data_IF_791979834202
#
_entry.id   IF_791979834202
#
_cell.length_a   1.000
_cell.length_b   1.000
_cell.length_c   1.000
_cell.angle_alpha   90.00
_cell.angle_beta   90.00
_cell.angle_gamma   90.00
#
_symmetry.space_group_name_H-M   'P 1'
#
loop_
_entity.id
_entity.type
_entity.pdbx_description
1 polymer ?
#
# COMPACT_ATOMS: atom_id res chain seq x y z
N UNK A 1 -3.57 24.06 -3.21
CA UNK A 1 -4.87 23.45 -4.04
C UNK A 1 -6.46 24.37 -3.26
N UNK A 2 -6.45 23.39 -2.13
CA UNK A 2 -7.79 23.99 -1.54
C UNK A 2 -8.22 25.89 -1.18
N UNK A 3 -6.92 25.78 -0.28
CA UNK A 3 -6.68 27.16 0.18
C UNK A 3 -6.72 28.21 -0.90
N UNK A 4 -6.43 28.08 -2.08
CA UNK A 4 -6.38 28.99 -3.80
C UNK A 4 -6.95 28.57 -4.54
N UNK A 5 -8.76 28.13 -4.06
CA UNK A 5 -10.00 28.18 -4.55
C UNK A 5 -9.92 27.01 -5.80
N UNK A 6 -8.75 26.53 -6.54
CA UNK A 6 -8.55 25.39 -7.03
C UNK A 6 -8.45 24.07 -7.13
N UNK A 7 -9.32 24.09 -6.09
CA UNK A 7 -10.62 22.87 -6.29
C UNK A 7 -11.93 22.72 -5.17
N UNK A 8 -12.81 22.77 -5.69
CA UNK A 8 -14.00 22.98 -4.96
C UNK A 8 -14.26 21.93 -5.02
N UNK A 9 -14.40 21.58 -3.05
CA UNK A 9 -14.84 20.07 -2.84
C UNK A 9 -16.06 20.13 -2.90
N UNK A 10 -16.94 20.86 -2.73
CA UNK A 10 -18.79 20.86 -2.90
C UNK A 10 -18.64 19.88 -3.85
N UNK A 11 -18.14 19.73 -5.56
CA UNK A 11 -18.12 18.83 -6.25
C UNK A 11 -17.52 16.97 -6.09
N UNK A 12 -16.69 17.31 -5.05
CA UNK A 12 -16.28 15.68 -4.76
C UNK A 12 -17.35 15.16 -4.37
N UNK A 13 -17.50 13.69 -4.45
CA UNK A 13 -18.41 12.62 -3.86
C UNK A 13 -17.60 11.68 -3.23
N UNK A 14 -16.81 11.74 -3.94
CA UNK A 14 -15.42 10.78 -2.70
C UNK A 14 -14.01 10.74 -2.66
N UNK A 15 -12.48 10.22 -2.26
CA UNK A 15 -11.72 10.31 -2.31
C UNK A 15 -11.08 8.90 -2.13
N UNK A 16 -10.28 9.06 -2.97
CA UNK A 16 -9.08 7.74 -2.96
C UNK A 16 -7.65 8.05 -3.23
N UNK A 17 -6.87 6.96 -2.72
CA UNK A 17 -5.95 7.52 -2.96
C UNK A 17 -4.72 5.93 -2.58
N UNK A 18 -3.49 5.65 -3.76
CA UNK A 18 -3.14 4.53 -3.89
C UNK A 18 -1.81 4.79 -2.79
N UNK A 19 -2.29 3.85 -1.39
CA UNK A 19 -0.88 3.42 -0.24
C UNK A 19 -0.88 5.00 0.68
N UNK A 20 0.81 5.60 0.08
CA UNK A 20 0.65 7.42 0.68
C UNK A 20 -0.88 7.65 0.37
N UNK A 21 -1.21 7.80 -0.84
CA UNK A 21 -1.98 8.40 -1.21
C UNK A 21 -3.28 8.71 -0.23
N UNK A 22 -3.78 7.70 0.38
CA UNK A 22 -4.95 7.35 1.09
C UNK A 22 -4.61 8.04 2.40
N UNK A 23 -3.58 8.31 2.61
CA UNK A 23 -3.52 9.53 4.03
C UNK A 23 -3.45 10.84 3.12
N UNK A 24 -3.09 11.17 2.23
CA UNK A 24 -3.34 12.64 1.68
C UNK A 24 -5.03 12.57 1.32
N UNK A 25 -5.80 11.53 0.81
CA UNK A 25 -7.22 11.56 0.70
C UNK A 25 -8.12 11.72 2.12
N UNK A 26 -7.27 11.05 3.24
CA UNK A 26 -8.12 11.21 4.16
C UNK A 26 -8.00 12.56 5.36
N UNK A 27 -6.55 13.36 4.85
CA UNK A 27 -6.31 14.50 5.10
C UNK A 27 -7.68 15.42 4.42
N UNK A 28 -7.73 15.73 2.94
CA UNK A 28 -8.86 16.16 2.26
C UNK A 28 -9.71 16.27 2.69
N UNK A 29 -10.26 14.32 3.19
CA UNK A 29 -11.80 14.06 3.61
C UNK A 29 -11.88 15.17 5.07
N UNK A 30 -11.24 15.25 5.99
CA UNK A 30 -10.78 16.15 7.32
C UNK A 30 -10.67 14.97 8.53
N UNK A 31 -10.39 13.99 7.88
CA UNK A 31 -9.69 13.03 9.54
C UNK A 31 -8.76 13.32 10.40
N UNK A 32 -7.95 13.62 9.56
CA UNK A 32 -6.58 14.86 10.52
C UNK A 32 -5.98 15.98 9.44
N UNK A 33 -5.64 16.92 10.81
CA UNK A 33 -5.05 18.44 10.20
C UNK A 33 -3.49 17.79 9.29
N UNK A 34 -3.21 18.89 8.63
CA UNK A 34 -2.20 18.89 7.50
C UNK A 34 -0.90 18.73 8.71
N UNK A 35 -0.80 18.85 9.44
CA UNK A 35 0.86 18.95 10.36
C UNK A 35 0.32 17.50 11.01
N UNK A 36 -0.48 16.87 11.24
CA UNK A 36 -0.95 15.37 11.49
C UNK A 36 -0.31 14.79 10.70
N UNK A 37 -0.81 15.18 9.25
CA UNK A 37 -0.78 14.03 8.22
C UNK A 37 0.70 13.96 7.44
N UNK A 38 1.16 15.20 7.50
CA UNK A 38 2.65 15.44 7.23
C UNK A 38 3.59 14.61 8.24
N UNK A 39 3.46 14.55 9.53
CA UNK A 39 3.85 13.25 10.87
C UNK A 39 4.15 12.47 10.72
N UNK A 40 2.43 11.67 10.03
CA UNK A 40 2.10 10.21 9.78
C UNK A 40 3.05 9.42 8.69
N UNK A 41 2.81 10.55 7.17
CA UNK A 41 3.79 9.90 5.93
C UNK A 41 5.32 9.80 6.39
N UNK A 42 6.43 11.23 7.25
CA UNK A 42 7.31 11.16 7.46
C UNK A 42 7.73 9.90 8.20
N UNK A 43 6.93 9.64 9.37
CA UNK A 43 6.80 8.45 9.86
C UNK A 43 6.95 7.30 9.36
N UNK A 44 5.71 7.32 8.55
CA UNK A 44 5.53 5.94 7.57
C UNK A 44 6.83 5.93 6.68
N UNK A 45 7.58 6.78 6.19
CA UNK A 45 8.43 6.76 4.95
C UNK A 45 9.72 6.10 6.06
N UNK A 46 9.77 6.72 7.02
CA UNK A 46 11.37 6.12 7.83
C UNK A 46 10.98 4.59 8.31
N UNK A 47 9.60 4.91 8.90
CA UNK A 47 9.42 3.22 9.13
C UNK A 47 9.72 1.60 8.10
N UNK A 48 8.86 2.27 6.83
CA UNK A 48 9.07 1.37 6.00
C UNK A 48 10.46 1.07 5.57
N UNK A 49 11.33 2.19 5.08
CA UNK A 49 11.92 2.35 5.02
C UNK A 49 13.46 1.77 5.80
N UNK A 50 13.46 1.59 7.40
CA UNK A 50 14.07 0.67 7.99
C UNK A 50 13.80 -0.48 8.25
N UNK A 51 12.39 -1.03 7.38
CA UNK A 51 12.20 -2.11 7.70
C UNK A 51 12.64 -3.17 5.92
N UNK A 52 12.95 -2.17 5.49
CA UNK A 52 12.98 -2.28 3.67
C UNK A 52 14.81 -3.06 4.36
N UNK A 53 15.04 -1.82 4.44
CA UNK A 53 16.87 -2.21 4.57
C UNK A 53 17.31 -3.15 5.76
N UNK A 54 16.34 -3.96 6.90
CA UNK A 54 16.69 -5.03 7.44
C UNK A 54 16.64 -6.19 6.71
N UNK A 55 15.81 -6.37 5.80
CA UNK A 55 15.63 -7.64 5.25
C UNK A 55 15.91 -7.48 3.39
N UNK A 56 16.70 -7.86 3.36
CA UNK A 56 16.97 -7.89 1.23
C UNK A 56 15.69 -8.58 0.92
N UNK A 57 15.19 -7.78 0.17
CA UNK A 57 13.77 -7.60 -0.28
C UNK A 57 13.05 -6.83 -1.69
N UNK A 58 12.07 -6.87 -2.55
CA UNK A 58 11.98 -6.56 -3.83
C UNK A 58 10.28 -6.64 -4.50
N UNK A 59 10.23 -6.50 -5.25
CA UNK A 59 8.78 -6.36 -5.77
C UNK A 59 8.92 -6.25 -7.60
N UNK A 60 7.91 -6.77 -7.91
CA UNK A 60 8.15 -7.30 -9.26
C UNK A 60 6.52 -6.86 -9.82
N UNK A 61 6.40 -6.10 -11.12
CA UNK A 61 5.23 -6.02 -11.64
C UNK A 61 5.10 -6.84 -12.45
N UNK A 62 3.56 -7.46 -12.68
CA UNK A 62 3.51 -8.19 -13.82
C UNK A 62 2.18 -7.51 -15.07
N UNK A 63 2.00 -7.72 -15.88
CA UNK A 63 1.19 -7.28 -16.66
C UNK A 63 0.93 -8.23 -18.10
N UNK A 64 -1.17 -8.01 -18.32
CA UNK A 64 -1.51 -9.02 -18.51
C UNK A 64 -2.33 -10.17 -17.67
N UNK A 65 -1.52 -10.84 -16.86
CA UNK A 65 -2.10 -11.75 -15.83
C UNK A 65 -3.44 -11.20 -15.04
N UNK A 66 -3.95 -12.12 -15.07
CA UNK A 66 -5.36 -11.84 -13.78
C UNK A 66 -4.53 -12.17 -12.33
N UNK A 67 -5.81 -12.07 -11.06
CA UNK A 67 -5.37 -11.87 -9.81
C UNK A 67 -5.18 -13.69 -9.32
N UNK A 68 -6.35 -14.68 -9.71
CA UNK A 68 -5.87 -16.19 -10.20
C UNK A 68 -4.11 -16.50 -10.45
N UNK A 69 -3.69 -16.29 -11.89
CA UNK A 69 -2.88 -16.88 -12.12
C UNK A 69 -1.45 -16.04 -11.23
N UNK A 70 -1.89 -14.65 -10.86
CA UNK A 70 -0.73 -14.24 -9.72
C UNK A 70 -0.33 -15.14 -8.60
N UNK A 71 -1.28 -15.25 -8.39
CA UNK A 71 -1.94 -15.65 -6.69
C UNK A 71 -1.12 -17.51 -6.94
N UNK A 72 -1.68 -17.90 -8.81
CA UNK A 72 -0.80 -19.24 -8.20
C UNK A 72 1.02 -18.93 -8.42
N UNK A 73 1.25 -18.14 -9.33
CA UNK A 73 2.73 -17.94 -9.82
C UNK A 73 2.94 -17.52 -8.29
N UNK A 74 2.87 -16.77 -7.59
CA UNK A 74 3.13 -16.34 -6.41
C UNK A 74 3.64 -17.98 -5.10
N UNK A 75 1.98 -18.63 -5.40
CA UNK A 75 2.57 -19.84 -4.22
C UNK A 75 3.39 -21.11 -4.90
N UNK A 76 3.70 -21.13 -6.11
CA UNK A 76 4.44 -21.69 -6.49
C UNK A 76 5.96 -21.23 -6.67
N UNK A 77 6.36 -19.62 -6.58
CA UNK A 77 7.56 -19.71 -6.78
C UNK A 77 8.11 -19.25 -4.84
N UNK A 78 6.92 -19.08 -4.24
CA UNK A 78 7.62 -18.84 -2.92
C UNK A 78 8.79 -19.47 -2.21
N UNK A 79 8.68 -21.15 -2.51
CA UNK A 79 9.43 -21.49 -1.65
C UNK A 79 9.71 -22.21 -0.38
N UNK A 80 8.30 -21.09 0.44
CA UNK A 80 8.51 -21.45 2.10
C UNK A 80 8.86 -19.85 2.04
N UNK A 81 9.45 -19.27 0.90
CA UNK A 81 9.88 -17.73 1.61
C UNK A 81 8.22 -16.78 1.42
N UNK A 82 8.76 -15.12 2.06
CA UNK A 82 7.49 -14.19 1.76
C UNK A 82 7.55 -14.09 0.31
N UNK A 83 6.56 -14.15 -0.49
CA UNK A 83 5.93 -13.69 -1.94
C UNK A 83 4.26 -13.39 -1.91
N UNK A 84 3.88 -12.25 -1.94
CA UNK A 84 2.76 -12.09 -2.03
C UNK A 84 2.25 -11.08 -2.93
N UNK A 85 1.20 -11.29 -4.01
CA UNK A 85 -0.03 -10.18 -4.56
C UNK A 85 0.16 -8.75 -3.26
N UNK A 86 0.45 -8.06 -3.55
CA UNK A 86 0.61 -6.56 -3.14
C UNK A 86 0.26 -5.22 -3.48
N UNK A 87 -0.07 -4.88 -4.58
CA UNK A 87 -0.75 -3.71 -5.41
C UNK A 87 -1.61 -4.38 -6.90
N UNK A 88 -2.91 -4.08 -6.82
CA UNK A 88 -4.20 -4.39 -7.65
C UNK A 88 -3.98 -2.77 -8.17
N UNK A 89 -3.23 -2.53 -8.94
CA UNK A 89 -3.01 -1.07 -9.54
C UNK A 89 -4.26 -1.19 -10.64
N UNK A 90 -4.63 -1.80 -11.83
CA UNK A 90 -5.46 -1.89 -12.57
C UNK A 90 -6.18 -3.59 -13.13
N UNK A 91 -6.77 -3.88 -13.52
CA UNK A 91 -7.19 -5.13 -14.25
C UNK A 91 -6.10 -5.27 -15.38
N UNK A 92 -5.31 -6.85 -14.99
CA UNK A 92 -4.05 -7.36 -16.01
C UNK A 92 -2.64 -6.44 -15.19
N UNK A 93 -3.17 -5.31 -14.14
CA UNK A 93 -1.74 -5.14 -13.62
C UNK A 93 -1.25 -5.27 -11.81
N UNK A 94 -0.97 -6.11 -11.73
CA UNK A 94 -0.58 -6.36 -10.24
C UNK A 94 1.07 -6.13 -10.39
N UNK A 95 1.25 -5.82 -9.03
CA UNK A 95 3.17 -5.94 -8.35
C UNK A 95 2.74 -6.90 -7.05
N UNK A 96 3.78 -7.89 -6.96
CA UNK A 96 3.73 -9.02 -6.16
C UNK A 96 5.00 -7.87 -5.15
N UNK A 97 5.51 -8.54 -3.71
CA UNK A 97 6.68 -8.34 -3.25
C UNK A 97 6.56 -9.46 -2.09
N UNK A 98 8.16 -9.74 -1.75
CA UNK A 98 8.92 -10.62 -0.98
C UNK A 98 10.15 -10.69 -1.25
N UNK A 99 10.90 -11.68 -1.10
CA UNK A 99 12.81 -11.79 -0.91
C UNK A 99 12.67 -11.71 -2.01
N UNK A 100 13.97 -11.74 -2.38
CA UNK A 100 14.94 -11.05 -3.49
C UNK A 100 14.97 -12.35 -4.72
N UNK A 101 15.08 -13.32 -3.71
CA UNK A 101 15.41 -14.97 -4.75
C UNK A 101 13.81 -15.15 -4.80
N UNK A 102 12.63 -15.29 -3.89
CA UNK A 102 11.39 -15.37 -4.57
C UNK A 102 10.97 -14.95 -5.50
N UNK A 103 11.13 -13.19 -5.81
CA UNK A 103 10.68 -12.16 -6.61
C UNK A 103 11.59 -12.71 -8.10
N UNK A 104 12.49 -13.13 -8.04
CA UNK A 104 13.66 -13.76 -8.78
C UNK A 104 12.74 -15.06 -9.61
N UNK A 105 12.43 -16.09 -8.89
CA UNK A 105 11.80 -17.38 -9.15
C UNK A 105 10.53 -16.66 -9.69
N UNK A 106 10.09 -15.76 -9.35
CA UNK A 106 8.49 -15.42 -9.57
C UNK A 106 8.63 -14.63 -10.98
N UNK A 107 9.70 -13.94 -11.60
CA UNK A 107 9.67 -13.11 -12.92
C UNK A 107 10.14 -14.16 -13.95
N UNK A 108 10.83 -15.48 -13.66
CA UNK A 108 11.36 -16.14 -14.62
C UNK A 108 9.68 -17.15 -14.77
N UNK A 109 9.20 -17.31 -13.25
CA UNK A 109 8.09 -18.43 -13.98
C UNK A 109 7.03 -17.56 -14.55
N UNK A 110 6.77 -16.13 -14.33
CA UNK A 110 5.82 -15.49 -15.15
C UNK A 110 6.82 -15.33 -16.45
N UNK A 111 7.37 -14.96 -16.92
CA UNK A 111 7.91 -14.85 -17.88
C UNK A 111 7.84 -16.28 -18.84
N UNK A 112 7.78 -17.26 -18.63
CA UNK A 112 7.73 -18.81 -19.14
C UNK A 112 6.28 -18.79 -19.59
N UNK A 113 5.47 -18.41 -18.88
CA UNK A 113 4.36 -18.40 -18.96
C UNK A 113 3.29 -17.54 -20.05
N UNK A 114 4.44 -16.50 -20.46
CA UNK A 114 4.44 -15.77 -21.45
C UNK A 114 3.99 -14.22 -21.24
N UNK A 115 3.75 -13.92 -19.60
CA UNK A 115 3.50 -12.42 -19.17
C UNK A 115 4.82 -12.11 -18.95
N UNK A 116 4.60 -10.57 -18.82
CA UNK A 116 5.45 -9.00 -18.58
C UNK A 116 5.65 -9.11 -17.68
N UNK A 117 7.18 -9.59 -16.83
CA UNK A 117 7.22 -9.39 -15.32
C UNK A 117 8.62 -8.31 -15.37
N UNK A 118 8.21 -7.29 -14.83
CA UNK A 118 9.23 -6.49 -14.22
C UNK A 118 9.93 -6.49 -13.32
N UNK A 119 11.21 -6.37 -12.55
CA UNK A 119 11.67 -5.62 -11.24
C UNK A 119 11.21 -4.30 -10.96
N UNK A 120 10.96 -3.83 -9.93
CA UNK A 120 10.75 -2.74 -9.57
C UNK A 120 12.10 -1.94 -8.86
N UNK A 121 12.41 -1.06 -9.48
CA UNK A 121 13.48 -0.22 -8.63
C UNK A 121 13.34 0.69 -7.18
N UNK A 122 13.16 -0.61 -6.04
CA UNK A 122 12.39 0.05 -4.49
C UNK A 122 13.35 -0.48 -3.81
N UNK A 123 13.31 -0.01 -2.39
CA UNK A 123 14.16 -0.55 -1.12
C UNK A 123 13.91 -1.27 -0.88
N UNK A 124 12.49 -2.10 -1.01
CA UNK A 124 12.11 -3.74 -0.37
C UNK A 124 10.77 -4.04 -0.55
N UNK A 125 10.26 -4.94 -0.11
CA UNK A 125 8.78 -5.79 -0.35
C UNK A 125 7.91 -4.94 0.12
N UNK A 126 7.55 -4.15 -0.07
CA UNK A 126 6.57 -2.52 0.57
C UNK A 126 5.10 -3.57 0.32
N UNK A 127 4.30 -3.26 1.61
CA UNK A 127 3.21 -3.94 1.60
C UNK A 127 2.78 -5.68 1.87
N UNK A 128 3.79 -6.22 2.06
CA UNK A 128 4.24 -7.52 2.48
C UNK A 128 4.39 -7.90 4.06
N UNK A 129 4.37 -9.21 4.74
CA UNK A 129 4.88 -9.38 5.57
C UNK A 129 6.15 -8.67 6.62
N UNK A 130 7.02 -8.68 5.39
CA UNK A 130 8.28 -8.00 5.48
C UNK A 130 8.33 -6.94 5.87
N UNK A 131 7.23 -6.07 5.86
CA UNK A 131 7.12 -4.78 6.12
C UNK A 131 6.69 -4.40 8.07
N UNK A 132 5.99 -6.14 8.70
CA UNK A 132 5.74 -6.25 9.89
C UNK A 132 6.25 -4.91 10.78
N UNK A 133 7.55 -5.18 11.22
CA UNK A 133 8.06 -3.81 12.38
C UNK A 133 7.98 -2.69 11.74
N UNK A 134 7.56 -1.97 10.37
CA UNK A 134 6.88 -0.93 10.22
C UNK A 134 5.64 -1.04 10.44
N UNK A 135 4.65 -1.11 10.28
CA UNK A 135 3.35 -1.34 10.68
C UNK A 135 3.04 -1.48 12.15
N UNK A 136 3.90 -1.83 12.78
CA UNK A 136 3.98 -1.87 14.57
C UNK A 136 4.17 -0.79 14.83
N UNK A 137 4.86 -0.08 14.94
CA UNK A 137 5.67 0.95 15.05
C UNK A 137 4.70 2.31 14.16
N UNK A 138 3.97 2.14 13.25
CA UNK A 138 3.17 3.20 12.98
C UNK A 138 1.68 3.05 13.32
N UNK A 139 1.65 2.00 14.21
CA UNK A 139 0.23 1.10 14.75
C UNK A 139 0.14 2.38 16.11
N UNK A 140 1.44 3.03 16.72
CA UNK A 140 1.68 3.22 18.04
C UNK A 140 1.26 4.62 17.88
N UNK A 141 2.11 5.21 16.30
CA UNK A 141 1.88 6.63 15.51
C UNK A 141 0.51 7.08 15.78
N UNK A 142 -0.32 6.14 15.32
CA UNK A 142 -1.70 6.50 14.64
C UNK A 142 -2.73 6.27 16.32
N UNK A 143 -2.35 4.95 17.19
CA UNK A 143 -3.05 5.12 18.09
C UNK A 143 -3.22 6.85 18.81
N UNK A 144 -1.74 7.36 18.73
CA UNK A 144 -1.81 8.77 19.52
C UNK A 144 -1.87 9.93 18.46
N UNK A 145 -2.47 9.66 17.19
CA UNK A 145 -2.98 10.75 16.11
C UNK A 145 -4.49 10.79 16.70
N UNK A 146 -4.95 12.62 16.99
CA UNK A 146 -6.41 12.67 16.82
C UNK A 146 -6.83 12.36 15.19
N UNK A 147 -8.21 11.58 15.23
CA UNK A 147 -8.59 11.07 13.85
C UNK A 147 -9.82 11.18 14.01
N UNK A 148 -10.41 12.21 13.26
CA UNK A 148 -11.91 12.41 12.85
C UNK A 148 -12.64 11.25 12.08
N UNK A 149 -14.27 11.31 11.78
CA UNK A 149 -14.57 10.68 10.44
C UNK A 149 -14.70 11.42 9.58
N UNK A 150 -13.95 11.23 8.33
CA UNK A 150 -14.01 12.11 6.78
C UNK A 150 -15.36 12.30 6.65
N UNK A 151 -15.71 13.97 6.13
CA UNK A 151 -16.50 14.41 6.12
C UNK A 151 -17.62 13.75 4.53
N UNK A 152 -16.66 12.87 4.05
CA UNK A 152 -16.54 12.64 2.31
C UNK A 152 -16.37 10.97 2.34
N UNK A 153 -17.19 10.16 1.50
CA UNK A 153 -16.42 8.98 1.96
C UNK A 153 -14.88 9.19 1.03
N UNK A 154 -14.23 8.13 1.86
CA UNK A 154 -12.36 7.98 2.01
C UNK A 154 -12.57 6.74 1.71
N UNK A 155 -12.19 5.83 0.14
CA UNK A 155 -11.77 4.90 0.13
C UNK A 155 -10.35 3.96 0.78
N UNK A 156 -10.61 2.74 1.78
CA UNK A 156 -9.59 2.19 1.92
C UNK A 156 -8.49 1.37 0.83
N UNK A 157 -7.78 1.30 0.84
CA UNK A 157 -6.94 0.26 0.02
C UNK A 157 -6.87 -1.21 0.10
N UNK A 158 -7.55 -1.06 1.69
CA UNK A 158 -6.96 -2.53 2.21
C UNK A 158 -8.65 -3.36 1.56
N UNK A 159 -9.65 -2.71 1.97
CA UNK A 159 -11.07 -3.19 2.23
C UNK A 159 -11.79 -2.71 0.61
N UNK A 160 -11.02 -1.47 -0.60
CA UNK A 160 -11.64 -1.13 -1.57
C UNK A 160 -13.03 -0.52 -1.28
N UNK A 161 -13.48 -0.34 0.49
CA UNK A 161 -14.70 0.56 0.75
C UNK A 161 -14.63 1.52 1.26
N UNK A 162 -15.59 2.61 1.51
CA UNK A 162 -15.23 3.65 2.38
C UNK A 162 -15.29 3.17 3.68
N UNK A 163 -14.03 4.34 4.44
CA UNK A 163 -13.84 3.76 5.55
C UNK A 163 -15.17 3.84 6.57
N UNK A 164 -15.09 3.13 7.28
CA UNK A 164 -16.66 3.16 8.10
C UNK A 164 -16.60 3.95 9.67
N UNK A 165 -15.55 4.44 9.84
CA UNK A 165 -15.56 5.06 11.40
C UNK A 165 -13.63 5.26 11.94
N UNK A 166 -13.23 6.51 12.83
CA UNK A 166 -12.05 6.69 12.73
C UNK A 166 -11.48 5.65 13.27
N UNK A 167 -11.12 4.80 14.08
CA UNK A 167 -11.39 3.37 14.22
C UNK A 167 -10.35 2.63 13.29
N UNK A 168 -11.33 2.13 12.52
CA UNK A 168 -11.43 1.16 10.87
C UNK A 168 -10.22 2.35 10.28
N UNK A 169 -10.14 3.54 10.49
CA UNK A 169 -8.99 4.38 9.52
C UNK A 169 -7.60 3.53 9.75
N UNK A 170 -7.39 4.12 11.26
CA UNK A 170 -6.07 3.82 12.37
C UNK A 170 -5.92 2.30 11.73
N UNK A 171 -6.57 1.11 11.86
CA UNK A 171 -6.22 0.02 11.65
C UNK A 171 -5.57 -0.51 10.23
N UNK A 172 -7.01 -0.18 9.26
CA UNK A 172 -6.32 0.20 7.60
C UNK A 172 -5.17 0.57 7.11
N UNK A 173 -4.87 1.56 7.97
CA UNK A 173 -3.92 2.59 7.76
C UNK A 173 -2.57 1.52 8.18
N UNK A 174 -2.88 0.84 9.52
CA UNK A 174 -1.53 -0.06 9.49
C UNK A 174 -1.49 -1.13 8.70
N UNK A 175 -3.02 -1.65 8.53
CA UNK A 175 -2.93 -2.93 7.34
C UNK A 175 -2.33 -2.81 6.09
N UNK A 176 -2.16 -1.73 5.62
CA UNK A 176 -2.17 -1.69 4.59
C UNK A 176 -0.01 -1.37 3.79
N UNK A 177 0.53 -1.31 5.24
CA UNK A 177 2.02 -1.51 5.42
C UNK A 177 2.27 -3.12 4.91
#
# INVERSE_FOLDING_TARGET
>A
AKQAGLIDLACVTALAGLSLGEYTALHLGGAFGFAEGLRLVAARGKYMQEAAVATPSGMVAIIGADDAVVSELCRGASEGEVLVPANYNAPGQIVVSGSNAACGRFANAASAAGYKAVPLVVAGAFHSPLMQSGADKMAVELANTPTSFPQMPVYSNVTATPHADATSIKRFLVDQI
#
